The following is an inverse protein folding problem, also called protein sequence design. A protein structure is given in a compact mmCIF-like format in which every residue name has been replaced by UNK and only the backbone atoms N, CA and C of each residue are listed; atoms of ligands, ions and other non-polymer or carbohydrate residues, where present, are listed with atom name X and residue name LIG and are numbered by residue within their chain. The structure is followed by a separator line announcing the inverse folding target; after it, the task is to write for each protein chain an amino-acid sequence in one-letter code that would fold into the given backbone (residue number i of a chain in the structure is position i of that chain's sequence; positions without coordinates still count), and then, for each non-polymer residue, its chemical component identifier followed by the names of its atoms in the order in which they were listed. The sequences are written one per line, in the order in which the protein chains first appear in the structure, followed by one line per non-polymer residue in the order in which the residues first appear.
data_IF_460697858890
#
_entry.id   IF_460697858890
#
_cell.length_a   1.000
_cell.length_b   1.000
_cell.length_c   1.000
_cell.angle_alpha   90.00
_cell.angle_beta   90.00
_cell.angle_gamma   90.00
#
_symmetry.space_group_name_H-M   'P 1'
#
loop_
_entity.id
_entity.type
_entity.pdbx_description
1 polymer ?
#
# COMPACT_ATOMS: atom_id res chain seq x y z
N UNK A 1 16.29 -9.85 1.87
CA UNK A 1 16.15 -10.82 2.90
C UNK A 1 14.78 -11.06 3.31
N UNK A 2 14.24 -11.80 3.61
CA UNK A 2 12.73 -12.05 3.95
C UNK A 2 12.39 -11.20 5.18
N UNK A 3 11.06 -10.53 5.17
CA UNK A 3 10.25 -10.48 6.13
C UNK A 3 9.13 -10.48 6.07
N UNK A 4 9.47 -10.24 8.10
CA UNK A 4 8.21 -10.88 9.08
C UNK A 4 6.94 -10.57 8.77
N UNK A 5 6.89 -9.52 9.33
CA UNK A 5 5.82 -8.28 9.30
C UNK A 5 6.88 -6.51 9.15
N UNK A 6 5.84 -5.81 9.15
CA UNK A 6 5.92 -4.33 9.07
C UNK A 6 4.82 -3.89 9.62
N UNK A 7 5.06 -2.38 10.49
CA UNK A 7 4.11 -1.36 10.24
C UNK A 7 4.21 -0.01 10.03
N UNK A 8 3.77 0.21 8.76
CA UNK A 8 4.13 1.93 8.41
C UNK A 8 3.15 2.77 8.64
N UNK A 9 3.82 4.33 8.56
CA UNK A 9 2.90 5.17 8.29
C UNK A 9 2.91 6.12 7.22
N UNK A 10 1.95 6.60 6.77
CA UNK A 10 1.76 7.47 5.72
C UNK A 10 0.43 8.72 6.04
N UNK A 11 1.07 9.98 5.41
CA UNK A 11 -0.30 10.99 5.20
C UNK A 11 -1.39 10.11 4.15
N UNK A 12 -2.00 10.65 4.65
CA UNK A 12 -3.42 10.49 3.33
C UNK A 12 -4.15 11.42 3.90
N UNK A 13 -4.23 12.91 3.29
CA UNK A 13 -5.14 14.08 2.96
C UNK A 13 -6.37 13.48 2.65
N UNK A 14 -7.67 13.74 2.48
CA UNK A 14 -8.83 13.98 2.12
C UNK A 14 -8.53 15.19 0.65
N UNK A 15 -9.03 14.61 -0.45
CA UNK A 15 -9.43 15.30 -1.32
C UNK A 15 -11.09 16.12 -1.84
N UNK A 16 -10.89 17.28 -1.61
CA UNK A 16 -12.39 17.92 -1.70
C UNK A 16 -13.18 17.43 -2.80
N UNK A 17 -12.58 16.92 -4.17
CA UNK A 17 -13.22 16.58 -5.53
C UNK A 17 -13.20 15.35 -5.52
N UNK A 18 -14.05 14.93 -4.77
CA UNK A 18 -14.32 12.85 -5.08
C UNK A 18 -13.79 12.42 -6.09
N UNK A 19 -12.93 11.33 -5.68
CA UNK A 19 -11.93 10.08 -6.83
C UNK A 19 -12.99 9.54 -6.71
N UNK A 20 -12.64 8.21 -7.38
CA UNK A 20 -13.33 7.03 -7.31
C UNK A 20 -13.45 6.32 -5.96
N UNK A 21 -11.87 5.86 -5.87
CA UNK A 21 -11.57 5.47 -4.31
C UNK A 21 -10.95 6.61 -3.62
N UNK A 22 -11.27 6.29 -2.28
CA UNK A 22 -10.39 7.45 -1.49
C UNK A 22 -9.12 7.49 -1.40
N UNK A 23 -8.64 6.45 -1.34
CA UNK A 23 -6.82 6.36 -1.61
C UNK A 23 -6.63 7.06 -3.16
N UNK A 24 -7.17 6.93 -3.89
CA UNK A 24 -6.81 7.43 -5.28
C UNK A 24 -6.28 8.89 -5.41
N UNK A 25 -6.03 9.83 -4.77
CA UNK A 25 -5.70 11.25 -4.37
C UNK A 25 -4.05 10.82 -4.10
N UNK A 26 -4.24 10.70 -2.31
CA UNK A 26 -2.91 11.04 -1.72
C UNK A 26 -2.34 9.61 -1.28
N UNK A 27 -3.26 8.86 -0.73
CA UNK A 27 -3.41 7.42 -0.08
C UNK A 27 -2.46 6.33 -0.79
N UNK A 28 -2.15 6.74 -2.12
CA UNK A 28 -1.48 5.25 -2.88
C UNK A 28 0.04 5.31 -2.50
N UNK A 29 0.09 6.91 -2.20
CA UNK A 29 1.82 7.05 -1.56
C UNK A 29 1.82 6.46 -0.20
N UNK A 30 1.05 5.56 1.01
CA UNK A 30 1.27 4.89 1.37
C UNK A 30 1.44 3.41 0.82
N UNK A 31 0.73 2.98 0.20
CA UNK A 31 0.32 1.63 -0.17
C UNK A 31 1.60 1.12 -1.47
N UNK A 32 2.03 1.99 -1.89
CA UNK A 32 3.15 2.02 -2.45
C UNK A 32 4.66 1.16 -1.70
N UNK A 33 5.03 2.39 -0.71
CA UNK A 33 6.06 1.61 -0.09
C UNK A 33 5.66 0.61 0.87
N UNK A 34 4.44 0.22 0.84
CA UNK A 34 4.20 -0.90 2.03
C UNK A 34 4.18 -2.12 1.15
N UNK A 35 3.88 -2.18 -0.08
CA UNK A 35 3.63 -3.03 -1.20
C UNK A 35 5.63 -3.38 -1.64
N UNK A 36 5.75 -2.25 -1.78
CA UNK A 36 7.84 -2.77 -2.12
C UNK A 36 8.28 -3.41 -1.10
N UNK A 37 8.30 -3.04 0.32
CA UNK A 37 8.54 -3.53 1.35
C UNK A 37 7.95 -4.80 1.95
N UNK A 38 6.71 -4.94 1.48
CA UNK A 38 6.29 -6.65 2.18
C UNK A 38 6.22 -7.35 1.05
N UNK A 39 6.14 -6.65 -0.31
CA UNK A 39 6.15 -7.49 -1.26
C UNK A 39 4.98 -8.39 -1.75
N UNK A 40 4.33 -8.73 -3.04
CA UNK A 40 3.59 -8.77 -3.35
C UNK A 40 2.83 -10.43 -2.34
N UNK A 41 1.15 -10.83 -2.58
CA UNK A 41 0.99 -12.22 -1.65
C UNK A 41 0.21 -11.81 -0.75
N UNK A 42 -0.17 -9.73 -0.27
CA UNK A 42 -1.62 -10.20 0.25
C UNK A 42 -2.42 -10.52 -0.09
N UNK A 43 -3.34 -11.24 0.98
CA UNK A 43 -4.93 -12.29 0.77
C UNK A 43 -6.00 -11.14 1.06
N UNK A 44 -5.89 -10.54 2.76
CA UNK A 44 -7.05 -10.00 2.98
C UNK A 44 -6.63 -9.32 3.97
N UNK A 45 -7.77 -8.02 3.93
CA UNK A 45 -7.31 -6.33 4.20
C UNK A 45 -8.69 -6.63 5.08
N UNK A 46 -8.26 -5.72 6.70
CA UNK A 46 -9.54 -5.57 7.18
C UNK A 46 -8.98 -3.67 7.87
N UNK A 47 -9.46 -2.80 7.41
CA UNK A 47 -9.76 -1.36 7.51
C UNK A 47 -10.43 -1.02 8.61
N UNK A 48 -9.98 -0.02 9.94
CA UNK A 48 -10.78 0.64 10.61
C UNK A 48 -10.53 2.02 10.53
N UNK A 49 -11.81 2.95 10.14
CA UNK A 49 -11.23 4.07 9.73
C UNK A 49 -11.95 5.54 11.16
N UNK A 50 -11.76 6.20 10.35
CA UNK A 50 -12.42 7.33 10.95
C UNK A 50 -12.15 8.36 10.74
N UNK A 51 -12.65 9.59 11.17
CA UNK A 51 -12.30 11.21 10.59
C UNK A 51 -10.94 11.55 10.24
N UNK A 52 -10.32 11.15 11.07
CA UNK A 52 -8.97 11.20 11.76
C UNK A 52 -7.60 10.72 10.73
N UNK A 53 -8.08 9.12 10.55
CA UNK A 53 -6.70 8.42 10.01
C UNK A 53 -7.65 6.64 9.53
N UNK A 54 -7.03 6.13 9.25
CA UNK A 54 -7.13 4.45 8.40
C UNK A 54 -6.15 3.79 9.57
N UNK A 55 -6.84 2.77 9.77
CA UNK A 55 -5.25 1.69 10.36
C UNK A 55 -5.86 0.36 9.68
N UNK A 56 -5.01 0.00 8.96
CA UNK A 56 -5.19 -1.19 7.70
C UNK A 56 -4.10 -2.50 7.72
N UNK A 57 -4.93 -3.54 8.68
CA UNK A 57 -4.13 -4.89 8.63
C UNK A 57 -4.36 -5.69 7.83
N UNK A 58 -2.98 -5.85 7.36
CA UNK A 58 -2.87 -7.06 6.28
C UNK A 58 -2.45 -8.40 6.46
N UNK A 59 -3.49 -9.54 5.69
CA UNK A 59 -2.27 -11.02 6.13
C UNK A 59 -2.01 -11.84 4.60
N UNK A 60 -1.49 -12.14 4.91
CA UNK A 60 -0.25 -12.50 3.57
C UNK A 60 -0.76 -14.14 3.05
N UNK A 61 -0.62 -13.98 2.36
CA UNK A 61 -1.16 -16.24 1.65
C UNK A 61 0.58 -17.05 2.38
N UNK A 62 1.04 -16.35 2.93
CA UNK A 62 2.33 -16.84 3.52
C UNK A 62 2.18 -16.81 4.97
N UNK A 63 0.91 -16.65 5.73
CA UNK A 63 0.79 -16.30 7.22
C UNK A 63 1.80 -15.02 8.13
N UNK A 64 2.23 -14.20 6.81
CA UNK A 64 2.75 -13.12 7.37
C UNK A 64 1.47 -11.67 7.63
N UNK A 65 1.63 -11.07 8.91
CA UNK A 65 1.02 -10.09 8.81
C UNK A 65 1.89 -8.21 8.94
N UNK A 66 0.92 -7.39 8.36
CA UNK A 66 1.33 -6.15 8.67
C UNK A 66 0.06 -5.07 8.87
N UNK A 67 1.07 -4.16 8.81
CA UNK A 67 -0.43 -2.69 9.06
C UNK A 67 0.11 -1.56 8.52
N UNK A 68 -0.35 -0.87 7.64
CA UNK A 68 -0.29 0.65 7.57
C UNK A 68 -1.72 1.42 8.35
N UNK A 69 -0.79 2.37 8.62
CA UNK A 69 -1.82 4.06 9.31
C UNK A 69 -1.91 4.97 8.50
N UNK A 70 -2.54 5.36 7.92
CA UNK A 70 -2.88 6.35 7.36
C UNK A 70 -3.37 7.57 8.06
N UNK A 71 -2.92 8.77 8.11
CA UNK A 71 -3.24 10.38 8.57
C UNK A 71 -4.19 11.10 7.82
N UNK A 72 -5.16 11.52 8.44
CA UNK A 72 -5.47 12.90 7.44
C UNK A 72 -4.79 14.09 7.52
N UNK A 73 -4.18 14.63 8.99
CA UNK A 73 -3.32 15.42 9.38
C UNK A 73 -2.13 14.94 9.37
N UNK A 74 -0.74 15.50 9.10
CA UNK A 74 0.44 15.19 9.03
C UNK A 74 0.84 15.18 7.82
N UNK A 75 2.86 14.98 7.45
CA UNK A 75 3.10 14.67 6.50
C UNK A 75 4.50 13.86 6.93
N UNK A 76 4.15 12.93 7.60
CA UNK A 76 5.35 12.00 8.20
C UNK A 76 5.12 10.67 7.36
N UNK A 77 6.22 10.04 6.92
CA UNK A 77 6.54 8.61 6.10
C UNK A 77 7.53 8.09 7.39
N UNK A 78 6.80 7.29 8.24
CA UNK A 78 7.25 6.39 9.60
C UNK A 78 7.53 4.86 9.58
N UNK A 79 7.93 4.26 10.19
CA UNK A 79 7.52 3.03 10.72
C UNK A 79 8.63 2.10 10.98
N UNK A 80 8.07 0.92 11.18
CA UNK A 80 9.45 -0.26 11.58
C UNK A 80 9.09 -1.92 10.35
N UNK A 81 9.89 -2.05 9.68
CA UNK A 81 10.39 -3.38 9.23
C UNK A 81 10.98 -4.15 10.17
N UNK A 82 10.65 -5.73 10.32
CA UNK A 82 11.16 -7.06 10.91
C UNK A 82 11.46 -7.42 10.31
N UNK A 83 12.56 -7.88 9.75
CA UNK A 83 13.19 -8.86 9.21
C UNK A 83 13.49 -10.23 9.79
N UNK A 84 13.52 -11.05 9.18
CA UNK A 84 13.66 -12.71 9.48
C UNK A 84 14.83 -12.87 10.03
N UNK A 85 15.92 -12.22 9.40
CA UNK A 85 17.17 -12.50 10.06
C UNK A 85 17.97 -10.88 10.36
N UNK A 86 17.53 -9.97 11.30
CA UNK A 86 17.88 -8.77 11.57
C UNK A 86 19.15 -9.11 11.87
N UNK A 87 19.92 -7.86 11.56
CA UNK A 87 21.55 -7.82 11.73
C UNK A 87 21.88 -7.69 13.64
N UNK A 88 21.00 -6.85 14.22
CA UNK A 88 20.63 -6.52 15.23
C UNK A 88 18.87 -7.01 15.82
N UNK A 89 19.19 -8.49 16.42
CA UNK A 89 17.60 -9.31 16.83
C UNK A 89 16.74 -7.96 17.81
N UNK A 90 17.58 -7.16 18.45
CA UNK A 90 16.94 -6.10 19.62
C UNK A 90 16.64 -4.58 18.95
N UNK A 91 16.82 -4.07 17.39
CA UNK A 91 16.50 -3.16 16.95
C UNK A 91 15.87 -3.83 15.80
N UNK A 92 14.39 -3.78 15.17
CA UNK A 92 14.00 -3.60 13.70
C UNK A 92 14.49 -2.68 13.26
N UNK A 93 14.45 -2.81 12.18
CA UNK A 93 14.63 -1.63 10.94
C UNK A 93 13.78 -0.50 11.01
N UNK A 94 14.08 0.80 11.65
CA UNK A 94 13.16 1.91 12.05
C UNK A 94 12.67 2.65 10.32
N UNK A 95 11.94 2.99 9.64
CA UNK A 95 11.52 3.39 7.98
C UNK A 95 11.68 4.77 9.28
N UNK A 96 12.19 6.05 8.42
CA UNK A 96 11.98 7.24 9.04
C UNK A 96 12.51 7.95 7.48
N UNK A 97 11.50 9.61 7.27
CA UNK A 97 10.92 9.97 6.26
C UNK A 97 12.43 10.50 5.30
N UNK A 98 12.83 10.09 4.24
CA UNK A 98 14.12 9.76 3.23
C UNK A 98 14.04 10.51 1.73
N UNK A 99 12.97 11.19 1.81
CA UNK A 99 12.73 11.76 0.10
C UNK A 99 13.98 11.78 -0.46
N UNK A 100 14.68 10.96 -1.13
CA UNK A 100 15.78 11.46 -2.48
C UNK A 100 15.77 12.22 -3.40
N UNK A 101 14.38 12.36 -3.28
CA UNK A 101 14.18 13.23 -4.75
C UNK A 101 13.79 12.29 -5.75
N UNK A 102 13.92 13.10 -7.02
CA UNK A 102 13.36 12.08 -8.28
C UNK A 102 14.46 11.26 -8.86
N UNK A 103 15.40 11.42 -8.56
CA UNK A 103 16.60 10.79 -9.34
C UNK A 103 17.20 9.33 -9.31
N UNK A 104 16.28 9.04 -8.07
CA UNK A 104 15.96 7.05 -8.49
C UNK A 104 15.31 6.89 -9.45
N UNK A 105 13.82 7.68 -9.50
CA UNK A 105 13.15 7.06 -10.69
C UNK A 105 13.40 7.52 -12.35
N UNK A 106 14.07 8.63 -12.29
CA UNK A 106 14.82 9.14 -13.67
C UNK A 106 15.36 7.81 -13.87
N UNK A 107 16.57 7.51 -12.96
CA UNK A 107 17.63 6.76 -13.44
C UNK A 107 16.33 5.06 -14.04
N UNK A 108 15.76 4.98 -13.60
CA UNK A 108 14.56 3.90 -13.32
C UNK A 108 14.26 4.19 -15.05
N UNK A 109 13.71 5.09 -15.64
CA UNK A 109 12.75 5.66 -16.54
C UNK A 109 14.18 5.21 -17.78
N UNK A 110 15.10 5.85 -17.68
CA UNK A 110 16.43 6.16 -18.56
C UNK A 110 16.93 4.54 -18.61
N UNK A 111 16.82 4.01 -17.80
CA UNK A 111 17.21 2.50 -18.02
C UNK A 111 15.94 1.42 -18.75
N UNK A 112 14.91 1.56 -18.23
CA UNK A 112 13.99 1.50 -19.43
C UNK A 112 13.66 1.41 -20.46
N UNK A 113 13.98 3.06 -20.81
CA UNK A 113 13.72 2.87 -22.45
C UNK A 113 15.10 2.68 -22.96
N UNK A 114 16.36 2.64 -22.45
CA UNK A 114 17.48 1.97 -23.15
C UNK A 114 17.31 0.55 -23.44
N UNK A 115 16.67 -0.12 -22.31
CA UNK A 115 16.58 -1.71 -21.92
C UNK A 115 15.71 -2.36 -22.82
N UNK A 116 14.48 -1.73 -22.58
CA UNK A 116 12.91 -2.70 -22.42
C UNK A 116 12.32 -2.92 -21.49
N UNK A 117 13.60 -2.97 -20.38
CA UNK A 117 13.14 -3.53 -18.87
C UNK A 117 12.22 -2.94 -18.10
N UNK A 118 11.23 -3.38 -17.51
CA UNK A 118 10.12 -3.16 -16.55
C UNK A 118 10.91 -2.73 -15.46
N UNK A 119 11.11 -1.90 -14.36
CA UNK A 119 11.51 -1.58 -13.76
C UNK A 119 10.91 -2.62 -12.30
N UNK A 120 9.75 -2.88 -12.57
CA UNK A 120 9.15 -3.36 -11.43
C UNK A 120 7.47 -4.76 -12.09
N UNK A 121 7.73 -5.57 -11.77
CA UNK A 121 6.88 -6.75 -12.44
C UNK A 121 5.31 -5.86 -12.25
N UNK A 122 4.15 -5.99 -13.48
CA UNK A 122 2.93 -5.33 -13.44
C UNK A 122 1.98 -6.23 -12.34
N UNK A 123 2.22 -7.12 -12.04
CA UNK A 123 1.64 -7.52 -10.73
C UNK A 123 1.09 -7.00 -9.33
N UNK A 124 2.57 -6.34 -9.49
CA UNK A 124 2.38 -5.62 -8.01
C UNK A 124 1.90 -4.56 -8.60
N UNK A 125 1.83 -3.71 -9.38
CA UNK A 125 0.99 -2.24 -9.55
C UNK A 125 -0.36 -2.89 -9.35
N UNK A 126 -0.94 -3.90 -9.70
CA UNK A 126 -2.32 -4.96 -9.75
C UNK A 126 -3.00 -4.70 -8.15
N UNK A 127 -1.43 -5.11 -7.37
CA UNK A 127 -1.96 -5.65 -6.15
C UNK A 127 -2.32 -4.42 -5.08
N UNK A 128 -1.46 -3.22 -5.48
CA UNK A 128 -1.48 -2.10 -5.11
C UNK A 128 -2.87 -1.28 -5.07
N UNK A 129 -3.54 -1.37 -6.07
CA UNK A 129 -4.70 -1.57 -6.71
C UNK A 129 -5.69 -2.19 -6.49
N UNK A 130 -5.62 -3.47 -6.16
CA UNK A 130 -6.26 -4.52 -5.75
C UNK A 130 -6.47 -4.08 -4.33
N UNK A 131 -5.37 -4.00 -3.57
CA UNK A 131 -5.26 -3.53 -1.67
C UNK A 131 -6.24 -2.24 -1.54
N UNK A 132 -5.87 -1.26 -2.47
CA UNK A 132 -6.59 0.30 -2.08
C UNK A 132 -8.12 0.26 -2.34
N UNK A 133 -8.55 -0.79 -2.91
CA UNK A 133 -10.14 -1.17 -3.29
C UNK A 133 -10.46 -1.85 -2.13
N UNK A 134 -9.78 -2.96 -1.70
CA UNK A 134 -9.87 -3.76 -0.45
C UNK A 134 -10.26 -2.97 0.59
N UNK A 135 -8.97 -2.49 0.72
CA UNK A 135 -9.38 -1.52 2.24
C UNK A 135 -10.48 -0.73 2.47
N UNK A 136 -10.70 0.23 1.25
CA UNK A 136 -12.09 0.85 0.74
C UNK A 136 -13.37 0.32 1.29
N UNK A 137 -13.18 -1.27 0.90
CA UNK A 137 -14.65 -1.58 0.20
C UNK A 137 -14.76 -2.09 2.15
N UNK A 138 -13.30 -2.80 3.07
CA UNK A 138 -13.67 -3.20 4.56
C UNK A 138 -13.68 -1.66 5.26
N UNK A 139 -13.48 -1.18 4.98
CA UNK A 139 -13.71 0.10 5.57
C UNK A 139 -15.37 0.54 5.67
N UNK A 140 -15.82 0.42 4.22
CA UNK A 140 -17.30 0.68 4.19
C UNK A 140 -17.98 -0.11 5.27
N UNK A 141 -17.60 -1.43 5.52
CA UNK A 141 -18.27 -2.65 6.04
C UNK A 141 -18.02 -2.64 7.60
N UNK A 142 -17.16 -1.59 8.25
CA UNK A 142 -17.04 -1.52 9.70
C UNK A 142 -15.69 -2.42 9.71
N UNK A 143 -14.76 -2.38 8.91
CA UNK A 143 -13.74 -3.26 9.14
C UNK A 143 -13.91 -5.13 8.89
N UNK A 144 -14.83 -5.10 8.44
CA UNK A 144 -15.05 -6.36 8.34
C UNK A 144 -13.79 -7.02 7.03
N UNK A 145 -13.46 -7.90 6.93
CA UNK A 145 -11.99 -8.51 6.23
C UNK A 145 -12.41 -8.46 5.08
N UNK A 146 -12.07 -8.20 3.88
CA UNK A 146 -12.40 -8.07 2.37
C UNK A 146 -10.51 -8.99 2.11
N UNK A 147 -11.08 -10.11 1.06
CA UNK A 147 -9.74 -10.52 0.07
C UNK A 147 -9.55 -9.56 -1.05
N UNK A 148 -8.45 -9.69 -1.53
CA UNK A 148 -8.04 -8.72 -3.00
C UNK A 148 -8.49 -9.50 -3.80
N UNK A 149 -8.97 -10.65 -3.69
CA UNK A 149 -9.69 -11.45 -5.19
C UNK A 149 -10.71 -10.66 -5.31
N UNK A 150 -11.72 -10.72 -3.97
CA UNK A 150 -13.24 -9.96 -4.12
C UNK A 150 -13.29 -8.47 -4.77
N UNK A 151 -12.11 -7.83 -3.91
CA UNK A 151 -12.03 -6.48 -4.64
C UNK A 151 -11.77 -6.81 -5.90
N UNK A 152 -10.99 -7.43 -6.56
CA UNK A 152 -10.88 -7.14 -8.24
C UNK A 152 -11.82 -8.03 -8.74
N UNK A 153 -12.62 -9.08 -8.53
CA UNK A 153 -14.00 -9.54 -8.85
C UNK A 153 -15.03 -8.33 -8.70
N UNK A 154 -15.38 -7.35 -7.87
CA UNK A 154 -15.62 -6.03 -7.34
C UNK A 154 -15.28 -5.03 -8.38
N UNK A 155 -14.15 -4.80 -9.17
CA UNK A 155 -13.91 -4.20 -10.18
C UNK A 155 -14.05 -4.36 -11.66
N UNK A 156 -13.91 -5.65 -11.79
CA UNK A 156 -14.52 -6.21 -12.67
C UNK A 156 -15.96 -6.10 -13.34
N UNK A 157 -16.66 -6.22 -12.10
CA UNK A 157 -18.43 -6.12 -12.59
C UNK A 157 -18.77 -4.97 -12.68
N UNK A 158 -18.23 -3.56 -12.86
CA UNK A 158 -18.45 -2.31 -13.25
C UNK A 158 -17.78 -2.29 -14.53
N UNK A 159 -18.57 -1.37 -15.45
CA UNK A 159 -18.44 -1.51 -16.54
C UNK A 159 -17.44 -0.11 -16.47
N UNK A 160 -16.55 -0.48 -17.58
CA UNK A 160 -15.98 0.44 -17.51
C UNK A 160 -16.36 2.03 -18.07
N UNK A 161 -17.36 2.29 -18.68
CA UNK A 161 -17.96 3.39 -18.75
C UNK A 161 -18.51 4.07 -17.74
N UNK A 162 -18.75 3.77 -16.41
CA UNK A 162 -19.57 4.14 -15.26
C UNK A 162 -18.63 4.71 -14.42
N UNK A 163 -17.45 4.79 -14.95
CA UNK A 163 -16.73 5.99 -14.26
C UNK A 163 -16.24 7.40 -15.24
N UNK A 164 -17.25 7.93 -15.83
CA UNK A 164 -17.44 9.14 -16.47
C UNK A 164 -18.81 9.91 -15.72
#
# INVERSE_FOLDING_TARGET
GKILGAALTSPSPLEEQGTHNFYSWYGIHGFEPFVTVMRTGAEKVSCFRNEKDDVINVEYKDGRMAQLHLFRDGWSYSGYVMPMKPKDPKNPVVVTDGYPGYEPLLRDIVKFFRTGVVPFPPEETLEIFAFMEAAEMSARRGGEPVTLAEAVEACSARPFWKFW
#
